data_IF_956893649993
#
_entry.id   IF_956893649993
#
_cell.length_a   1.000
_cell.length_b   1.000
_cell.length_c   1.000
_cell.angle_alpha   90.00
_cell.angle_beta   90.00
_cell.angle_gamma   90.00
#
_symmetry.space_group_name_H-M   'P 1'
#
loop_
_entity.id
_entity.type
_entity.pdbx_description
1 polymer ?
#
# COMPACT_ATOMS: atom_id res chain seq x y z
N UNK A 1 9.67 -2.15 10.88
CA UNK A 1 7.99 -2.00 11.17
C UNK A 1 8.31 -0.73 10.18
N UNK A 2 7.95 -0.46 9.03
CA UNK A 2 8.05 1.00 8.10
C UNK A 2 6.44 1.42 8.45
N UNK A 3 7.33 2.96 8.64
CA UNK A 3 5.69 3.49 8.68
C UNK A 3 5.91 5.07 7.14
N UNK A 4 4.58 4.58 6.86
CA UNK A 4 5.00 5.28 5.45
C UNK A 4 3.62 6.36 5.33
N UNK A 5 3.56 7.74 4.93
CA UNK A 5 2.44 8.83 4.92
C UNK A 5 2.48 8.79 3.15
N UNK A 6 1.54 8.00 2.38
CA UNK A 6 0.95 8.08 0.95
C UNK A 6 0.77 8.99 0.38
N UNK A 7 0.51 10.16 1.52
CA UNK A 7 -0.42 11.31 1.00
C UNK A 7 0.79 12.07 0.80
N UNK A 8 2.66 11.75 1.04
CA UNK A 8 3.62 12.62 0.71
C UNK A 8 3.56 13.11 -1.09
N UNK A 9 4.16 14.13 -1.49
CA UNK A 9 4.42 14.48 -2.57
C UNK A 9 3.21 14.82 -3.38
N UNK A 10 3.24 14.08 -4.57
CA UNK A 10 2.10 14.18 -5.38
C UNK A 10 0.67 13.16 -4.71
N UNK A 11 0.99 12.01 -3.85
CA UNK A 11 -0.28 11.67 -3.59
C UNK A 11 -0.51 10.69 -4.41
N UNK A 12 0.85 10.16 -5.39
CA UNK A 12 0.20 9.04 -6.39
C UNK A 12 0.25 7.91 -5.76
N UNK A 13 -0.21 6.74 -6.65
CA UNK A 13 0.04 5.08 -6.22
C UNK A 13 1.30 4.49 -5.78
N UNK A 14 2.39 5.07 -7.07
CA UNK A 14 3.75 4.70 -6.87
C UNK A 14 4.33 4.86 -5.41
N UNK A 15 4.13 5.32 -4.37
CA UNK A 15 4.30 5.48 -2.80
C UNK A 15 4.25 4.07 -2.20
N UNK A 16 2.47 3.64 -2.59
CA UNK A 16 2.00 2.15 -2.38
C UNK A 16 2.73 0.73 -2.59
N UNK A 17 2.89 1.15 -4.11
CA UNK A 17 3.33 0.09 -5.14
C UNK A 17 5.28 0.00 -4.70
N UNK A 18 5.40 0.95 -3.88
CA UNK A 18 7.31 1.33 -3.87
C UNK A 18 7.63 0.31 -2.35
N UNK A 19 6.24 1.26 -1.39
CA UNK A 19 6.31 0.59 -0.10
C UNK A 19 5.86 -0.83 0.24
N UNK A 20 5.32 -1.24 -0.55
CA UNK A 20 4.90 -2.74 -0.44
C UNK A 20 6.04 -3.85 -1.53
N UNK A 21 6.40 -3.06 -1.88
CA UNK A 21 7.48 -4.36 -2.97
C UNK A 21 8.97 -4.20 -2.04
N UNK A 22 9.24 -3.12 -1.24
CA UNK A 22 10.41 -2.69 -0.52
C UNK A 22 10.20 -3.39 0.69
N UNK A 23 9.17 -3.71 1.06
CA UNK A 23 8.76 -4.54 2.45
C UNK A 23 8.53 -5.96 2.22
N UNK A 24 7.72 -5.95 1.08
CA UNK A 24 8.03 -7.73 0.48
C UNK A 24 9.54 -8.30 0.57
N UNK A 25 10.43 -7.23 -0.24
CA UNK A 25 11.92 -8.10 -0.12
C UNK A 25 12.41 -7.59 1.49
N UNK A 26 12.41 -6.96 2.14
CA UNK A 26 13.39 -6.28 3.48
C UNK A 26 12.50 -7.76 4.02
N UNK A 27 11.27 -8.15 4.29
CA UNK A 27 10.95 -8.95 5.02
C UNK A 27 10.11 -8.42 6.40
N UNK A 28 10.34 -6.98 6.52
CA UNK A 28 9.95 -5.75 6.99
C UNK A 28 8.39 -5.53 6.95
N UNK A 29 7.57 -5.56 8.12
CA UNK A 29 6.13 -5.25 8.47
C UNK A 29 6.05 -4.00 8.05
N UNK A 30 5.04 -3.48 7.04
CA UNK A 30 4.41 -2.12 6.36
C UNK A 30 2.97 -1.52 7.07
N UNK A 31 3.34 -0.57 7.12
CA UNK A 31 1.93 0.26 7.56
C UNK A 31 2.01 1.82 7.26
N UNK A 32 0.90 1.83 6.13
CA UNK A 32 0.75 2.60 4.89
C UNK A 32 -0.63 3.65 5.38
N UNK A 33 -0.54 4.72 5.20
CA UNK A 33 -1.59 5.34 5.86
C UNK A 33 -2.18 6.67 4.30
N UNK A 34 -2.83 7.83 4.39
CA UNK A 34 -3.24 8.41 3.52
C UNK A 34 -2.98 8.04 1.95
N UNK A 35 -3.32 6.54 1.63
CA UNK A 35 -2.98 6.11 0.44
C UNK A 35 -3.95 6.94 -0.48
N UNK A 36 -3.11 8.00 -1.80
CA UNK A 36 -3.90 8.48 -2.88
C UNK A 36 -4.67 9.63 -1.80
N UNK A 37 -4.44 10.27 -0.92
CA UNK A 37 -5.21 11.28 -0.40
C UNK A 37 -5.34 12.56 -1.18
N UNK A 38 -4.80 12.90 -1.95
CA UNK A 38 -4.79 13.97 -2.80
C UNK A 38 -5.26 13.66 -4.39
N UNK A 39 -5.84 12.59 -4.11
CA UNK A 39 -6.41 12.23 -5.86
C UNK A 39 -7.69 12.39 -5.62
N UNK A 40 -8.49 12.89 -6.91
CA UNK A 40 -9.68 12.75 -6.58
C UNK A 40 -10.80 11.60 -6.17
N UNK A 41 -10.22 10.24 -6.48
CA UNK A 41 -10.95 9.44 -6.21
C UNK A 41 -9.63 8.72 -5.15
N UNK A 42 -9.37 9.11 -3.87
CA UNK A 42 -8.31 8.13 -2.97
C UNK A 42 -8.37 7.02 -2.73
N UNK A 43 -7.26 6.49 -2.15
CA UNK A 43 -7.56 5.12 -1.13
C UNK A 43 -6.73 3.77 -2.60
N UNK A 44 -7.04 2.97 -2.38
CA UNK A 44 -7.11 1.61 -2.93
C UNK A 44 -7.82 1.91 -4.46
N UNK A 45 -7.22 1.48 -5.56
CA UNK A 45 -7.81 1.06 -7.09
C UNK A 45 -7.90 -0.08 -7.31
N UNK A 46 -8.58 -0.78 -8.65
CA UNK A 46 -8.66 -2.30 -8.59
C UNK A 46 -6.90 -2.50 -9.30
N UNK A 47 -6.46 -1.73 -9.50
CA UNK A 47 -4.73 -2.07 -9.90
C UNK A 47 -4.13 -2.45 -8.45
N UNK A 48 -4.20 -1.28 -7.86
CA UNK A 48 -3.11 -1.24 -6.55
C UNK A 48 -3.62 -2.24 -5.97
N UNK A 49 -5.11 -2.88 -5.08
CA UNK A 49 -5.82 -3.58 -4.68
C UNK A 49 -4.88 -5.24 -5.21
N UNK A 50 -5.02 -5.63 -6.41
CA UNK A 50 -4.14 -6.43 -6.95
C UNK A 50 -2.69 -7.23 -6.58
N UNK A 51 -2.26 -5.41 -7.22
CA UNK A 51 -0.94 -5.46 -6.58
C UNK A 51 -0.32 -5.67 -5.11
N UNK A 52 -1.06 -5.14 -4.17
CA UNK A 52 -0.90 -5.69 -2.84
C UNK A 52 -1.03 -6.90 -2.87
N UNK A 53 -2.49 -7.64 -2.76
CA UNK A 53 -2.94 -8.83 -2.78
C UNK A 53 -2.08 -10.21 -3.39
N UNK A 54 -1.11 -9.93 -4.89
CA UNK A 54 -0.32 -10.19 -5.05
C UNK A 54 0.95 -10.42 -4.39
N UNK A 55 1.80 -9.26 -4.09
CA UNK A 55 2.95 -9.40 -3.22
C UNK A 55 2.64 -10.02 -1.93
N UNK A 56 1.98 -10.22 -1.25
CA UNK A 56 1.31 -10.50 -0.07
C UNK A 56 1.33 -11.92 -0.14
N UNK A 57 0.80 -12.79 -1.46
CA UNK A 57 0.59 -14.26 -1.93
C UNK A 57 2.21 -14.52 -1.74
N UNK A 58 3.04 -13.69 -2.93
CA UNK A 58 4.05 -14.30 -2.99
C UNK A 58 5.30 -14.40 -1.73
N UNK A 59 5.31 -13.32 -1.04
CA UNK A 59 5.86 -13.38 0.47
C UNK A 59 5.18 -14.05 1.82
N UNK A 60 3.93 -14.32 1.61
CA UNK A 60 2.80 -14.79 2.30
C UNK A 60 2.93 -13.79 4.03
N UNK A 61 2.95 -12.85 2.90
CA UNK A 61 2.37 -11.73 4.25
C UNK A 61 1.00 -11.29 4.69
N UNK A 62 0.44 -10.69 6.18
CA UNK A 62 -0.69 -10.93 6.73
C UNK A 62 -0.95 -9.45 6.17
N UNK A 63 -1.82 -9.30 5.35
CA UNK A 63 -2.52 -7.96 4.65
C UNK A 63 -4.17 -7.86 5.72
N UNK A 64 -4.13 -6.25 6.38
CA UNK A 64 -5.15 -5.78 6.52
C UNK A 64 -5.25 -4.23 5.90
N UNK A 65 -6.97 -4.31 5.79
CA UNK A 65 -7.01 -2.68 5.04
C UNK A 65 -6.85 -2.97 3.32
N UNK A 66 -6.87 -4.12 2.67
CA UNK A 66 -7.09 -4.61 1.41
C UNK A 66 -8.64 -4.42 0.96
N UNK A 67 -8.75 -3.48 0.70
CA UNK A 67 -10.00 -3.47 -0.07
C UNK A 67 -9.82 -2.01 -0.91
N UNK A 68 -11.29 -1.73 -1.84
CA UNK A 68 -11.25 -0.66 -2.68
C UNK A 68 -11.72 0.45 -2.03
N UNK A 69 -11.09 1.32 -2.09
CA UNK A 69 -10.95 3.02 -1.38
C UNK A 69 -10.02 2.71 -0.20
N UNK A 70 -9.31 1.78 0.09
CA UNK A 70 -8.68 1.91 1.52
C UNK A 70 -7.77 2.85 1.25
N UNK A 71 -7.90 3.55 2.26
CA UNK A 71 -6.80 4.91 2.85
C UNK A 71 -5.47 4.50 3.62
N UNK A 72 -5.56 3.48 4.03
CA UNK A 72 -4.46 2.37 5.51
C UNK A 72 -4.78 1.58 4.84
N UNK A 73 -3.22 0.63 4.85
CA UNK A 73 -2.96 -0.40 4.88
C UNK A 73 -1.97 -1.17 6.05
N UNK A 74 -2.02 -2.40 6.52
CA UNK A 74 -1.02 -3.16 7.03
C UNK A 74 -0.49 -4.33 6.28
N UNK A 75 0.42 -4.16 5.68
CA UNK A 75 1.17 -5.41 4.96
C UNK A 75 2.17 -6.19 5.53
#
# INVERSE_FOLDING_TARGET
>A
MLEIDGGQKSGSGTILRLSVALASILGEPLHIYNIRKKRSEPGLRPQHLESVLTAAKLCNANVKGAYIGSQELWF
#
